data_IF_017605935640
#
_entry.id   IF_017605935640
#
_cell.length_a   1.000
_cell.length_b   1.000
_cell.length_c   1.000
_cell.angle_alpha   90.00
_cell.angle_beta   90.00
_cell.angle_gamma   90.00
#
_symmetry.space_group_name_H-M   'P 1'
#
loop_
_entity.id
_entity.type
_entity.pdbx_description
1 polymer ?
#
# COMPACT_ATOMS: atom_id res chain seq x y z
N UNK A 1 29.38 -5.59 -16.74
CA UNK A 1 28.82 -6.77 -16.88
C UNK A 1 27.73 -6.32 -16.46
N UNK A 2 26.26 -6.97 -17.18
CA UNK A 2 25.13 -6.41 -16.51
C UNK A 2 24.99 -6.82 -14.95
N UNK A 3 24.17 -6.52 -14.33
CA UNK A 3 23.97 -6.61 -12.91
C UNK A 3 23.19 -7.49 -13.39
N UNK A 4 23.55 -9.11 -12.21
CA UNK A 4 22.42 -9.99 -11.92
C UNK A 4 21.60 -9.62 -11.26
N UNK A 5 20.47 -10.41 -12.13
CA UNK A 5 18.92 -9.97 -11.47
C UNK A 5 18.97 -10.83 -10.03
N UNK A 6 18.73 -9.59 -8.65
CA UNK A 6 18.93 -10.54 -7.17
C UNK A 6 17.24 -10.80 -6.93
N UNK A 7 17.00 -11.74 -6.03
CA UNK A 7 15.52 -12.38 -5.46
C UNK A 7 15.29 -11.07 -4.25
N UNK A 8 16.45 -10.32 -3.80
CA UNK A 8 16.38 -9.79 -2.95
C UNK A 8 17.33 -8.76 -2.19
N UNK A 9 17.59 -7.99 -1.53
CA UNK A 9 19.22 -7.06 -0.85
C UNK A 9 18.27 -6.72 0.56
N UNK A 10 18.92 -6.88 1.16
CA UNK A 10 18.36 -6.53 2.55
C UNK A 10 19.49 -7.69 3.76
N UNK A 11 18.67 -7.30 4.67
CA UNK A 11 19.22 -8.11 6.07
C UNK A 11 18.32 -9.15 6.73
N UNK A 12 18.40 -10.63 6.84
CA UNK A 12 18.07 -11.48 7.14
C UNK A 12 18.65 -11.78 8.95
N UNK A 13 17.56 -11.94 9.62
CA UNK A 13 17.69 -12.24 11.42
C UNK A 13 16.78 -13.54 11.55
N UNK A 14 17.54 -13.92 12.27
CA UNK A 14 16.57 -15.33 13.19
C UNK A 14 16.53 -14.38 14.19
N UNK A 15 14.77 -14.61 14.76
CA UNK A 15 14.87 -14.18 16.66
C UNK A 15 14.01 -15.33 17.18
N UNK A 16 14.26 -14.96 18.30
CA UNK A 16 13.39 -16.16 19.40
C UNK A 16 12.16 -16.05 18.91
N UNK A 17 11.62 -17.55 19.06
CA UNK A 17 10.26 -17.87 18.19
C UNK A 17 9.34 -17.02 19.07
N UNK A 18 9.30 -17.01 20.30
CA UNK A 18 8.36 -16.15 21.37
C UNK A 18 8.11 -14.72 20.82
N UNK A 19 8.98 -14.41 20.00
CA UNK A 19 8.56 -12.94 19.18
C UNK A 19 7.80 -12.64 17.89
N UNK A 20 6.70 -13.16 18.31
CA UNK A 20 5.49 -13.47 17.09
C UNK A 20 4.46 -12.98 17.04
N UNK A 21 3.64 -12.00 17.80
CA UNK A 21 3.53 -10.91 17.47
C UNK A 21 4.00 -9.96 16.43
N UNK A 22 3.30 -9.89 14.98
CA UNK A 22 3.98 -8.54 14.27
C UNK A 22 3.33 -7.34 14.01
N UNK A 23 3.60 -6.56 14.44
CA UNK A 23 3.12 -5.23 13.99
C UNK A 23 3.73 -4.50 13.00
N UNK A 24 2.90 -3.75 12.17
CA UNK A 24 3.69 -3.18 11.25
C UNK A 24 3.15 -2.06 10.69
N UNK A 25 3.69 -0.46 10.32
CA UNK A 25 3.03 0.37 9.32
C UNK A 25 3.70 0.38 8.18
N UNK A 26 2.72 -0.01 7.06
CA UNK A 26 2.99 -0.52 5.77
C UNK A 26 2.09 -1.14 4.74
N UNK A 27 2.23 -1.22 3.57
CA UNK A 27 0.90 -2.10 2.84
C UNK A 27 0.55 -3.11 3.74
N UNK A 28 -0.27 -3.22 3.71
CA UNK A 28 -1.35 -5.13 4.07
C UNK A 28 -2.58 -4.78 4.23
N UNK A 29 -3.33 -6.10 4.94
CA UNK A 29 -2.69 -6.74 5.62
C UNK A 29 -2.06 -7.92 4.88
N UNK A 30 -2.72 -8.32 3.45
CA UNK A 30 -2.09 -9.41 2.60
C UNK A 30 -0.68 -9.21 2.08
N UNK A 31 -0.04 -10.10 1.84
CA UNK A 31 1.70 -9.97 1.43
C UNK A 31 1.12 -9.25 0.15
N UNK A 32 2.50 -8.86 0.12
CA UNK A 32 2.23 -7.82 -1.40
C UNK A 32 4.23 -7.37 -1.83
N UNK A 33 4.37 -7.42 -3.60
CA UNK A 33 5.16 -7.37 -3.86
C UNK A 33 5.83 -6.13 -4.55
N UNK A 34 6.79 -5.59 -5.07
CA UNK A 34 6.74 -4.37 -6.17
C UNK A 34 5.83 -4.02 -7.19
N UNK A 35 5.24 -5.18 -7.63
CA UNK A 35 4.83 -5.58 -9.11
C UNK A 35 3.29 -5.97 -8.87
N UNK A 36 2.75 -5.85 -7.53
CA UNK A 36 1.67 -6.40 -6.71
C UNK A 36 0.92 -5.87 -5.36
N UNK A 37 0.79 -4.42 -5.00
CA UNK A 37 0.53 -3.58 -3.91
C UNK A 37 -0.13 -2.87 -4.05
N UNK A 38 -0.98 -2.34 -5.07
CA UNK A 38 -1.90 -1.52 -5.34
C UNK A 38 -3.50 -1.34 -4.79
N UNK A 39 -3.75 -3.08 -4.51
CA UNK A 39 -4.76 -3.53 -3.59
C UNK A 39 -4.59 -3.22 -2.10
N UNK A 40 -3.24 -2.95 -2.06
CA UNK A 40 -3.05 -3.14 -0.26
C UNK A 40 -3.00 -1.60 -0.05
N UNK A 41 -3.22 -1.48 1.13
CA UNK A 41 -3.32 0.52 1.89
C UNK A 41 -2.36 -0.26 3.06
N UNK A 42 -1.91 1.36 3.07
CA UNK A 42 -0.80 1.87 4.20
C UNK A 42 -1.14 2.24 5.09
N UNK A 43 -1.92 0.80 6.28
CA UNK A 43 -2.17 1.38 7.52
C UNK A 43 -1.41 0.66 8.61
N UNK A 44 -2.01 0.77 10.16
CA UNK A 44 -1.27 -0.34 10.82
C UNK A 44 -1.92 -1.20 10.75
N UNK A 45 -1.28 -2.61 10.76
CA UNK A 45 -1.81 -3.94 11.17
C UNK A 45 -0.61 -4.51 11.97
N UNK A 46 -1.48 -5.36 12.39
CA UNK A 46 -0.83 -6.91 13.49
C UNK A 46 -1.61 -8.09 12.96
N UNK A 47 -0.67 -9.12 13.07
CA UNK A 47 -0.57 -10.21 13.04
C UNK A 47 0.05 -11.08 13.76
N UNK A 48 -0.16 -12.40 13.73
CA UNK A 48 0.78 -13.48 14.46
C UNK A 48 1.80 -14.01 13.17
N UNK A 49 3.17 -13.99 13.44
CA UNK A 49 4.18 -14.57 12.43
C UNK A 49 3.67 -16.22 12.30
N UNK A 50 3.49 -16.68 10.97
CA UNK A 50 2.44 -17.40 10.46
C UNK A 50 0.99 -17.47 9.99
N UNK A 51 0.71 -16.68 10.09
CA UNK A 51 -0.84 -15.99 9.47
C UNK A 51 -0.98 -15.78 7.91
N UNK A 52 0.11 -15.71 7.50
CA UNK A 52 0.28 -16.00 6.41
C UNK A 52 -0.55 -17.23 5.18
N UNK A 53 -1.12 -16.51 4.49
CA UNK A 53 -1.77 -18.12 3.75
C UNK A 53 -0.28 -19.02 3.25
N UNK A 54 -0.34 -20.35 3.46
CA UNK A 54 0.35 -21.19 3.42
C UNK A 54 0.13 -21.65 2.17
N UNK A 55 1.64 -21.36 0.86
CA UNK A 55 1.20 -21.44 -0.46
C UNK A 55 1.06 -23.25 -0.52
N UNK A 56 0.54 -23.78 -1.70
CA UNK A 56 0.68 -25.58 -1.92
C UNK A 56 1.86 -26.02 -2.16
N UNK A 57 2.86 -25.35 -2.90
CA UNK A 57 4.00 -25.24 -3.04
C UNK A 57 4.99 -23.95 -2.09
N UNK A 58 5.74 -24.10 -0.90
CA UNK A 58 6.13 -23.81 -0.49
C UNK A 58 7.40 -22.74 -1.03
N UNK A 59 7.42 -21.69 -1.15
CA UNK A 59 7.96 -21.03 -1.39
C UNK A 59 8.34 -19.30 -0.92
N UNK A 60 9.05 -18.56 -1.16
CA UNK A 60 9.11 -16.98 -0.90
C UNK A 60 8.20 -16.43 -0.43
N UNK A 61 7.45 -15.22 0.61
CA UNK A 61 6.11 -15.17 1.13
C UNK A 61 6.17 -14.46 2.08
N UNK A 62 5.14 -14.05 2.22
CA UNK A 62 5.04 -12.74 3.42
C UNK A 62 5.51 -11.48 3.47
N UNK A 63 5.64 -11.07 2.19
CA UNK A 63 6.47 -9.48 2.00
C UNK A 63 5.54 -8.82 2.14
N UNK A 64 5.93 -7.56 2.88
CA UNK A 64 5.48 -6.63 2.78
C UNK A 64 5.88 -5.22 2.19
N UNK A 65 5.25 -4.24 1.13
CA UNK A 65 6.12 -3.39 1.02
C UNK A 65 5.71 -2.15 1.71
N UNK A 66 6.92 -1.24 1.24
CA UNK A 66 6.79 0.21 2.02
C UNK A 66 5.84 0.80 3.50
N UNK A 67 6.68 -0.58 3.96
CA UNK A 67 7.06 -0.28 5.71
C UNK A 67 8.04 0.33 6.10
N UNK A 68 7.63 1.47 6.95
CA UNK A 68 8.25 2.50 7.80
C UNK A 68 8.67 2.13 9.20
N UNK A 69 7.47 1.18 9.48
CA UNK A 69 8.49 0.52 10.54
C UNK A 69 7.70 -0.80 11.20
N UNK A 70 8.44 -1.95 11.83
CA UNK A 70 7.81 -3.38 11.91
C UNK A 70 8.40 -3.60 13.77
N UNK A 71 7.55 -4.42 14.22
CA UNK A 71 7.57 -4.19 15.93
C UNK A 71 7.50 -5.87 15.98
N UNK A 72 8.44 -6.40 16.27
CA UNK A 72 8.33 -8.26 17.11
C UNK A 72 8.43 -8.27 18.31
N UNK A 73 7.00 -8.79 18.73
CA UNK A 73 7.19 -9.22 20.51
C UNK A 73 6.56 -10.21 20.79
N UNK A 74 6.36 -10.67 22.23
CA UNK A 74 6.20 -11.56 22.69
C UNK A 74 4.74 -11.36 23.20
N UNK A 75 3.82 -12.15 23.94
CA UNK A 75 2.55 -12.14 24.46
C UNK A 75 2.61 -10.63 25.80
N UNK A 76 4.33 -10.60 26.04
CA UNK A 76 4.10 -9.58 27.16
C UNK A 76 4.13 -8.42 26.58
N UNK A 77 4.49 -8.34 25.22
CA UNK A 77 4.49 -6.80 24.66
C UNK A 77 6.45 -6.69 24.72
N UNK A 78 7.04 -7.20 25.17
CA UNK A 78 8.51 -7.42 25.07
C UNK A 78 9.16 -7.68 23.76
N UNK A 79 9.97 -7.12 23.08
CA UNK A 79 10.46 -7.39 21.79
C UNK A 79 11.33 -6.32 21.09
N UNK A 80 10.95 -5.98 20.22
CA UNK A 80 11.98 -5.54 19.09
C UNK A 80 11.23 -4.37 18.10
N UNK A 81 11.62 -3.34 17.97
CA UNK A 81 11.21 -2.28 17.09
C UNK A 81 12.21 -1.85 15.56
N UNK A 82 11.91 -2.09 14.52
CA UNK A 82 12.46 -2.03 13.40
C UNK A 82 12.39 -1.03 12.69
N UNK A 83 12.54 0.52 12.18
CA UNK A 83 12.43 1.76 11.97
C UNK A 83 13.43 1.83 10.74
N UNK A 84 12.49 1.59 9.59
CA UNK A 84 13.14 2.37 8.18
C UNK A 84 14.05 3.91 8.38
N UNK A 85 15.07 4.11 7.63
CA UNK A 85 15.52 5.01 7.53
C UNK A 85 14.58 5.51 5.41
N UNK A 86 13.60 6.08 5.94
CA UNK A 86 12.40 6.46 4.61
C UNK A 86 11.33 4.77 4.97
N UNK A 87 11.40 3.88 3.80
CA UNK A 87 10.78 2.96 3.38
C UNK A 87 11.36 1.37 3.28
N UNK A 88 10.99 0.34 3.62
CA UNK A 88 11.79 -1.28 3.40
C UNK A 88 10.71 -2.26 3.29
N UNK A 89 11.23 -2.99 2.51
CA UNK A 89 10.12 -4.51 2.63
C UNK A 89 10.27 -5.18 3.65
N UNK A 90 9.26 -5.93 4.33
CA UNK A 90 9.46 -6.70 5.39
C UNK A 90 8.58 -7.90 5.58
N UNK A 91 9.14 -9.13 5.76
CA UNK A 91 8.61 -10.27 5.85
C UNK A 91 8.83 -10.66 7.29
N UNK A 92 7.75 -11.40 8.37
CA UNK A 92 8.47 -12.22 9.57
C UNK A 92 7.59 -13.36 9.15
N UNK A 93 8.07 -14.76 8.98
CA UNK A 93 7.88 -16.01 8.51
C UNK A 93 8.33 -17.14 9.98
N UNK A 94 7.54 -18.23 9.76
CA UNK A 94 8.17 -19.00 11.22
C UNK A 94 9.47 -20.24 10.36
N UNK A 95 9.34 -19.85 9.35
CA UNK A 95 10.60 -20.60 8.55
C UNK A 95 11.41 -19.59 7.39
N UNK A 96 12.73 -20.14 7.60
CA UNK A 96 13.31 -20.19 6.75
C UNK A 96 13.41 -19.91 5.26
N UNK A 97 13.68 -18.94 4.44
CA UNK A 97 13.65 -19.29 2.83
C UNK A 97 14.40 -20.55 2.32
N UNK A 98 15.21 -20.70 3.19
CA UNK A 98 15.77 -22.17 2.64
C UNK A 98 14.63 -23.03 3.18
N UNK A 99 14.11 -23.47 4.15
CA UNK A 99 13.11 -24.17 4.71
C UNK A 99 12.35 -24.24 3.41
N UNK A 100 11.69 -22.93 3.26
CA UNK A 100 10.13 -23.07 1.94
C UNK A 100 10.77 -23.39 0.84
N UNK A 101 12.09 -23.13 0.14
CA UNK A 101 12.65 -23.41 -0.93
C UNK A 101 12.74 -25.16 -0.96
N UNK A 102 13.33 -25.79 -0.17
CA UNK A 102 13.44 -27.47 -0.01
C UNK A 102 12.36 -28.42 0.23
N UNK A 103 11.19 -27.53 1.06
CA UNK A 103 9.95 -28.21 1.13
C UNK A 103 9.22 -28.43 -0.42
N UNK A 104 8.65 -29.22 -0.54
CA UNK A 104 7.87 -29.32 -2.33
C UNK A 104 6.01 -29.34 -1.27
N UNK A 105 6.23 -29.50 -0.33
CA UNK A 105 4.14 -28.98 0.63
C UNK A 105 4.60 -28.83 1.60
N UNK A 106 3.60 -27.99 2.49
CA UNK A 106 3.48 -27.88 3.56
C UNK A 106 3.80 -28.67 5.09
N UNK A 107 3.31 -29.34 4.62
CA UNK A 107 3.42 -30.77 5.40
C UNK A 107 5.05 -31.30 5.78
N UNK A 108 5.73 -30.68 4.98
CA UNK A 108 7.41 -31.12 5.09
C UNK A 108 8.38 -30.30 5.90
N UNK A 109 7.41 -29.02 6.11
CA UNK A 109 7.99 -28.02 6.67
C UNK A 109 8.22 -28.80 8.34
N UNK A 110 10.01 -28.14 8.92
CA UNK A 110 9.66 -28.43 10.15
C UNK A 110 9.16 -27.03 11.15
N UNK A 111 8.98 -28.37 12.45
CA UNK A 111 8.37 -27.49 13.51
C UNK A 111 9.09 -25.90 13.61
N UNK A 112 8.38 -24.71 13.70
CA UNK A 112 9.16 -24.06 13.64
C UNK A 112 9.84 -23.90 15.37
N UNK A 113 11.01 -23.28 15.22
CA UNK A 113 11.88 -23.06 16.08
C UNK A 113 12.16 -21.56 16.27
N UNK A 114 11.82 -20.29 15.51
CA UNK A 114 12.58 -19.49 15.11
C UNK A 114 11.32 -18.66 14.46
N UNK A 115 11.58 -17.12 14.71
CA UNK A 115 11.14 -15.78 13.63
C UNK A 115 11.97 -15.61 12.87
N UNK A 116 12.07 -16.23 11.31
CA UNK A 116 12.84 -15.31 10.57
C UNK A 116 12.36 -14.30 9.82
N UNK A 117 12.92 -13.11 10.51
CA UNK A 117 12.30 -11.65 9.63
C UNK A 117 13.80 -11.44 8.84
N UNK A 118 13.60 -10.63 7.48
CA UNK A 118 13.46 -10.22 6.84
C UNK A 118 13.25 -8.43 6.73
N UNK A 119 14.40 -8.15 6.31
CA UNK A 119 14.10 -6.36 6.26
C UNK A 119 14.89 -5.89 5.12
N UNK A 120 14.26 -5.37 3.84
CA UNK A 120 15.07 -5.50 2.43
C UNK A 120 15.09 -4.09 1.89
N UNK A 121 15.49 -3.66 0.98
CA UNK A 121 15.73 -2.42 0.69
C UNK A 121 15.40 -2.80 -0.53
N UNK A 122 14.76 -3.85 -1.41
CA UNK A 122 14.11 -4.16 -2.25
C UNK A 122 14.08 -5.51 -2.84
N UNK A 123 13.15 -6.17 -2.83
CA UNK A 123 12.52 -7.40 -3.19
C UNK A 123 11.75 -7.43 -4.65
N UNK A 124 12.62 -8.73 -5.31
CA UNK A 124 12.04 -8.49 -6.44
C UNK A 124 10.84 -9.18 -6.97
N UNK A 125 9.77 -8.72 -7.81
CA UNK A 125 8.54 -8.87 -8.15
C UNK A 125 8.32 -10.15 -8.24
N UNK A 126 6.88 -10.89 -8.14
CA UNK A 126 6.43 -12.02 -8.48
C UNK A 126 6.31 -12.48 -10.49
N UNK A 127 6.53 -11.34 -10.85
CA UNK A 127 5.81 -11.38 -12.01
C UNK A 127 4.52 -11.47 -12.79
N UNK A 128 4.34 -11.15 -13.81
CA UNK A 128 2.84 -10.41 -14.65
C UNK A 128 2.04 -11.70 -14.72
N UNK A 129 2.35 -13.36 -15.54
CA UNK A 129 2.35 -14.39 -15.99
C UNK A 129 1.82 -15.22 -14.82
N UNK A 130 0.48 -16.03 -14.42
CA UNK A 130 -0.34 -16.20 -13.63
C UNK A 130 -0.26 -18.25 -14.01
N UNK A 131 -0.01 -17.82 -15.83
CA UNK A 131 0.44 -18.94 -16.31
C UNK A 131 1.68 -19.04 -17.48
N UNK A 132 2.69 -19.77 -16.95
CA UNK A 132 3.65 -19.87 -18.23
C UNK A 132 5.04 -19.68 -17.42
N UNK A 133 5.99 -19.05 -18.34
CA UNK A 133 7.61 -18.69 -17.87
C UNK A 133 7.85 -17.15 -18.01
N UNK A 134 6.70 -16.33 -18.03
CA UNK A 134 7.25 -15.16 -18.05
C UNK A 134 7.63 -14.78 -16.24
N UNK A 135 8.87 -14.41 -16.14
CA UNK A 135 9.64 -13.81 -14.99
C UNK A 135 8.91 -11.98 -14.71
N UNK A 136 8.90 -11.45 -13.33
CA UNK A 136 8.86 -9.98 -13.47
C UNK A 136 9.27 -9.15 -14.31
N UNK A 137 8.63 -8.24 -15.17
CA UNK A 137 9.39 -7.26 -15.27
C UNK A 137 10.79 -6.58 -15.26
N UNK A 138 11.45 -5.94 -15.99
CA UNK A 138 12.84 -5.39 -15.76
C UNK A 138 12.88 -4.13 -14.29
N UNK A 139 11.75 -3.35 -14.83
CA UNK A 139 11.71 -2.35 -13.64
C UNK A 139 11.12 -3.13 -12.28
N UNK A 140 10.65 -4.34 -12.18
CA UNK A 140 10.25 -5.12 -11.04
C UNK A 140 11.20 -5.81 -10.51
N UNK A 141 12.68 -6.22 -11.26
CA UNK A 141 14.03 -6.72 -10.63
C UNK A 141 14.33 -5.86 -9.99
N UNK A 142 15.55 -6.74 -9.03
CA UNK A 142 16.31 -5.88 -7.79
C UNK A 142 17.55 -5.97 -8.80
N UNK A 143 18.19 -5.31 -8.95
CA UNK A 143 19.59 -5.57 -9.78
C UNK A 143 20.68 -5.34 -8.56
N UNK A 144 21.95 -5.91 -9.05
CA UNK A 144 22.85 -6.24 -8.10
C UNK A 144 23.71 -4.66 -8.56
N UNK A 145 22.51 -3.94 -8.21
CA UNK A 145 24.09 -2.02 -8.09
C UNK A 145 23.62 -1.86 -6.60
N UNK A 146 24.34 -0.44 -6.77
CA UNK A 146 24.34 0.31 -5.60
C UNK A 146 23.33 0.16 -4.86
N UNK A 147 22.97 0.03 -3.38
CA UNK A 147 21.88 0.28 -2.74
C UNK A 147 22.06 0.86 -1.11
N UNK A 148 21.27 2.05 -0.95
CA UNK A 148 21.22 2.88 0.73
C UNK A 148 20.39 2.40 1.11
N UNK A 149 20.66 1.47 2.10
CA UNK A 149 19.52 1.24 2.84
C UNK A 149 19.47 1.17 4.89
N UNK A 150 18.69 1.67 5.53
CA UNK A 150 18.96 2.04 6.64
C UNK A 150 17.90 1.90 7.47
N UNK A 151 17.91 1.34 8.80
CA UNK A 151 17.25 0.76 10.02
C UNK A 151 17.71 1.05 10.77
N UNK A 152 16.61 1.82 11.94
CA UNK A 152 16.98 1.37 13.53
C UNK A 152 16.80 0.46 14.67
N UNK A 153 17.40 -0.02 14.96
CA UNK A 153 16.49 -1.28 15.99
C UNK A 153 16.68 -0.77 17.18
N UNK A 154 15.25 -0.89 17.96
CA UNK A 154 15.34 -0.62 19.74
C UNK A 154 14.80 -1.22 20.16
N UNK A 155 15.04 -1.76 21.28
CA UNK A 155 14.64 -2.59 22.31
C UNK A 155 13.01 -2.00 22.47
N UNK A 156 11.99 -2.94 22.71
CA UNK A 156 10.74 -2.71 23.16
C UNK A 156 10.21 -3.12 24.02
N UNK A 157 9.52 -2.42 25.42
CA UNK A 157 8.52 -3.23 26.10
C UNK A 157 7.76 -2.44 26.78
N UNK A 158 6.48 -2.77 25.91
CA UNK A 158 5.07 -1.71 25.87
C UNK A 158 3.91 -2.81 26.71
N UNK A 159 4.19 -3.32 27.54
CA UNK A 159 3.20 -4.14 28.00
C UNK A 159 2.09 -5.17 27.08
N UNK A 160 0.92 -5.33 27.27
CA UNK A 160 -0.05 -5.63 26.68
C UNK A 160 -0.54 -4.64 25.68
N UNK A 161 0.02 -3.24 25.04
CA UNK A 161 -0.68 -2.03 24.85
C UNK A 161 -0.99 -2.64 23.69
N UNK A 162 -1.80 -2.18 23.22
CA UNK A 162 -2.84 -1.87 21.66
C UNK A 162 -1.54 -1.58 20.58
N UNK A 163 -1.67 -1.54 19.55
CA UNK A 163 -0.56 -1.25 18.62
C UNK A 163 -0.45 0.33 18.08
N UNK A 164 -1.70 1.23 18.70
CA UNK A 164 -1.79 2.68 19.19
C UNK A 164 -0.58 2.98 20.04
N UNK A 165 -0.57 2.53 21.26
CA UNK A 165 0.65 2.70 22.22
C UNK A 165 2.04 2.55 21.43
N UNK A 166 2.04 1.15 20.74
CA UNK A 166 3.32 1.20 20.09
C UNK A 166 3.48 2.70 19.19
N UNK A 167 3.15 3.20 18.52
CA UNK A 167 3.01 4.41 17.85
C UNK A 167 3.74 5.84 18.83
N UNK A 168 3.18 5.41 20.25
CA UNK A 168 3.24 6.64 21.17
C UNK A 168 4.72 6.29 21.84
N UNK A 169 4.93 5.03 22.37
CA UNK A 169 6.05 4.88 22.92
C UNK A 169 7.10 4.38 22.27
N UNK A 170 7.08 4.21 20.90
CA UNK A 170 8.36 3.99 20.04
C UNK A 170 8.90 5.12 19.25
N UNK A 171 8.10 6.73 19.67
CA UNK A 171 7.98 7.77 18.75
C UNK A 171 9.81 8.02 18.26
N UNK A 172 9.77 7.40 17.35
CA UNK A 172 10.81 8.03 16.54
C UNK A 172 9.91 9.35 15.68
N UNK A 173 10.62 10.56 16.08
CA UNK A 173 9.84 11.38 15.77
C UNK A 173 9.63 11.61 14.40
N UNK A 174 8.12 11.16 14.04
CA UNK A 174 7.45 11.23 13.15
C UNK A 174 7.26 9.53 12.31
N UNK A 175 7.13 8.69 13.01
CA UNK A 175 7.53 6.90 12.64
C UNK A 175 6.27 6.75 13.46
N UNK A 176 5.33 6.18 13.00
CA UNK A 176 3.62 5.75 13.42
C UNK A 176 2.68 6.99 13.51
N UNK A 177 3.04 7.99 13.17
CA UNK A 177 2.03 9.25 12.58
C UNK A 177 0.86 8.58 11.35
N UNK A 178 -0.09 8.42 11.62
CA UNK A 178 -1.26 8.10 10.67
C UNK A 178 -1.03 9.09 9.62
N UNK A 179 -0.34 8.18 8.49
CA UNK A 179 -0.35 9.33 6.96
C UNK A 179 -1.44 10.66 6.87
N UNK A 180 -0.78 11.75 6.35
CA UNK A 180 -1.56 12.55 5.28
C UNK A 180 -2.25 11.72 4.70
N UNK A 181 -3.53 11.93 4.28
CA UNK A 181 -4.48 11.74 2.51
C UNK A 181 -4.06 12.95 1.75
N UNK A 182 -3.76 12.48 0.77
CA UNK A 182 -3.71 13.59 -0.44
C UNK A 182 -4.94 12.87 -1.60
N UNK A 183 -5.94 13.67 -1.51
CA UNK A 183 -7.13 12.60 -3.26
C UNK A 183 -7.26 14.22 -3.77
N UNK A 184 -7.63 13.87 -4.81
CA UNK A 184 -8.50 14.70 -5.52
C UNK A 184 -9.89 14.50 -6.51
N UNK A 185 -10.23 15.27 -6.30
CA UNK A 185 -11.87 15.25 -6.75
C UNK A 185 -11.87 14.54 -8.51
N UNK A 186 -12.97 14.22 -9.36
CA UNK A 186 -13.41 13.99 -10.52
C UNK A 186 -13.17 15.41 -11.47
N UNK A 187 -13.96 16.71 -10.65
CA UNK A 187 -13.65 17.86 -10.58
C UNK A 187 -12.36 18.43 -10.79
N UNK A 188 -11.37 18.29 -10.18
CA UNK A 188 -10.05 18.61 -10.38
C UNK A 188 -9.86 18.97 -8.64
N UNK A 189 -10.10 19.25 -7.91
CA UNK A 189 -9.98 19.84 -6.68
C UNK A 189 -9.39 18.69 -5.60
N UNK A 190 -8.28 19.39 -5.28
CA UNK A 190 -7.48 18.63 -4.37
C UNK A 190 -7.55 18.82 -2.42
N UNK A 191 -7.90 17.73 -2.02
CA UNK A 191 -8.01 17.53 -0.43
C UNK A 191 -7.09 16.96 0.10
N UNK A 192 -6.57 17.17 0.76
CA UNK A 192 -5.51 17.07 2.01
C UNK A 192 -6.15 16.79 3.33
N UNK A 193 -5.81 15.80 3.54
CA UNK A 193 -6.62 14.87 5.07
C UNK A 193 -5.87 14.92 6.18
N UNK A 194 -5.64 15.31 7.24
CA UNK A 194 -4.95 14.56 8.84
C UNK A 194 -5.76 14.20 9.60
N UNK A 195 -5.44 12.91 9.93
CA UNK A 195 -6.23 12.40 11.05
C UNK A 195 -6.02 13.26 12.66
N UNK A 196 -5.35 14.47 12.77
CA UNK A 196 -5.20 14.83 13.73
C UNK A 196 -4.93 16.01 13.70
N UNK A 197 -6.35 17.00 13.90
CA UNK A 197 -6.91 18.10 13.73
C UNK A 197 -6.11 18.89 14.38
N UNK A 198 -5.09 18.75 15.40
CA UNK A 198 -4.62 20.12 15.93
C UNK A 198 -3.19 20.76 15.51
N UNK A 199 -2.35 19.24 14.57
CA UNK A 199 -1.06 19.36 13.88
C UNK A 199 -1.41 20.29 11.94
N UNK A 200 -0.16 21.70 12.04
CA UNK A 200 -0.22 22.29 11.12
C UNK A 200 0.15 21.07 9.84
N UNK A 201 -0.71 21.13 8.84
CA UNK A 201 -0.35 20.55 7.14
C UNK A 201 0.34 21.26 6.47
N UNK A 202 1.57 21.48 6.17
CA UNK A 202 1.89 22.00 5.22
C UNK A 202 2.41 21.58 3.76
N UNK A 203 1.93 22.10 2.85
CA UNK A 203 2.08 21.56 1.35
C UNK A 203 3.17 22.22 0.31
N UNK A 204 2.96 21.90 -0.62
CA UNK A 204 3.93 21.95 -2.49
C UNK A 204 3.23 21.81 -3.40
N UNK A 205 3.26 22.54 -4.52
CA UNK A 205 2.51 21.63 -6.02
C UNK A 205 4.14 21.91 -6.54
N UNK A 206 3.95 20.95 -7.53
CA UNK A 206 4.89 20.75 -8.88
C UNK A 206 6.10 20.91 -7.86
N UNK A 207 7.42 22.02 -8.82
CA UNK A 207 8.34 21.91 -8.57
C UNK A 207 8.58 23.10 -7.51
N UNK A 208 7.49 23.87 -6.81
CA UNK A 208 7.59 25.13 -6.03
C UNK A 208 8.49 25.05 -4.33
N UNK A 209 9.28 25.66 -4.58
CA UNK A 209 10.09 25.57 -2.91
C UNK A 209 9.58 26.31 -2.02
N UNK A 210 8.44 26.83 -2.28
CA UNK A 210 7.42 27.94 -1.56
C UNK A 210 6.52 27.14 -0.91
N UNK A 211 6.35 26.55 0.13
CA UNK A 211 5.41 25.53 1.35
C UNK A 211 4.81 26.73 1.82
N UNK A 212 3.46 26.00 1.58
CA UNK A 212 2.14 27.05 2.23
C UNK A 212 1.93 25.93 2.91
N UNK A 213 0.66 26.69 4.24
CA UNK A 213 -0.22 26.58 5.36
C UNK A 213 -1.46 25.43 4.46
N UNK A 214 -2.10 24.38 4.81
CA UNK A 214 -2.87 23.60 4.20
C UNK A 214 -4.15 24.17 5.05
N UNK A 215 -5.39 25.24 4.34
CA UNK A 215 -6.47 25.55 5.32
C UNK A 215 -7.50 25.24 4.56
N UNK A 216 -7.79 25.06 2.93
CA UNK A 216 -9.14 24.58 2.41
C UNK A 216 -8.17 23.74 1.17
N UNK A 217 -9.49 22.83 0.50
CA UNK A 217 -8.87 21.91 -0.96
C UNK A 217 -8.67 23.50 -1.69
N UNK A 218 -7.80 23.11 -3.04
CA UNK A 218 -7.64 23.35 -3.94
C UNK A 218 -7.65 22.70 -5.57
N UNK A 219 -7.48 24.03 -5.93
CA UNK A 219 -7.83 23.23 -7.61
C UNK A 219 -6.10 23.00 -8.21
N UNK A 220 -6.64 21.50 -8.95
CA UNK A 220 -5.05 20.88 -9.38
C UNK A 220 -6.14 20.50 -11.16
N UNK A 221 -6.11 20.89 -11.60
CA UNK A 221 -7.00 20.62 -12.99
C UNK A 221 -6.37 20.12 -13.96
N UNK A 222 -4.88 20.59 -13.92
CA UNK A 222 -3.80 20.88 -14.69
C UNK A 222 -2.51 19.41 -14.49
N UNK A 223 -3.77 19.14 -13.35
CA UNK A 223 -2.25 17.90 -13.04
C UNK A 223 -0.78 18.19 -12.16
N UNK A 224 -0.25 17.73 -11.49
CA UNK A 224 0.91 17.88 -11.39
C UNK A 224 0.81 16.91 -9.59
N UNK A 225 2.46 17.19 -9.14
CA UNK A 225 2.76 16.45 -8.43
C UNK A 225 1.95 17.04 -6.70
N UNK A 226 1.66 16.98 -5.85
CA UNK A 226 1.42 17.30 -4.32
C UNK A 226 2.75 16.95 -3.41
N UNK A 227 3.05 17.32 -2.42
CA UNK A 227 3.67 17.06 -1.11
C UNK A 227 3.47 17.56 -0.17
N UNK A 228 3.12 16.54 0.94
CA UNK A 228 2.62 17.37 2.02
C UNK A 228 3.03 16.47 3.13
N UNK A 229 3.55 17.57 4.49
CA UNK A 229 4.29 16.63 5.71
C UNK A 229 3.61 17.71 6.89
N UNK A 230 3.27 17.32 8.10
CA UNK A 230 3.14 18.20 9.55
C UNK A 230 4.43 19.39 9.32
N UNK A 231 4.37 20.73 9.82
CA UNK A 231 4.82 21.44 10.10
C UNK A 231 6.04 21.07 11.20
N UNK A 232 5.75 20.36 12.05
CA UNK A 232 6.55 19.57 12.92
C UNK A 232 7.44 18.46 12.91
N UNK A 233 7.07 17.73 11.57
CA UNK A 233 7.94 16.55 11.06
C UNK A 233 8.14 16.63 9.41
N UNK A 234 9.17 17.98 9.60
CA UNK A 234 9.60 17.97 7.63
C UNK A 234 10.11 17.03 7.34
N UNK A 235 10.42 16.70 7.55
CA UNK A 235 10.97 14.91 7.17
C UNK A 235 10.30 13.76 6.67
N UNK A 236 9.16 13.79 6.87
CA UNK A 236 8.32 13.23 6.64
C UNK A 236 6.93 13.42 5.58
N UNK A 237 7.30 13.12 4.22
CA UNK A 237 6.77 14.17 2.91
C UNK A 237 6.00 13.25 2.40
N UNK A 238 4.61 12.99 2.31
CA UNK A 238 3.66 12.31 1.70
C UNK A 238 3.28 13.34 0.38
N UNK A 239 3.68 12.59 -0.82
CA UNK A 239 3.25 13.03 -2.32
C UNK A 239 2.13 12.00 -2.82
N UNK A 240 1.70 12.94 -3.56
CA UNK A 240 0.45 12.28 -4.65
C UNK A 240 0.93 13.10 -6.05
N UNK A 241 0.83 12.07 -7.09
CA UNK A 241 0.76 12.61 -8.96
C UNK A 241 -0.33 12.45 -9.07
N UNK A 242 -1.02 13.58 -9.72
CA UNK A 242 -2.41 13.43 -10.80
C UNK A 242 -1.83 13.83 -12.04
N UNK A 243 -2.80 13.63 -12.98
CA UNK A 243 -2.43 13.33 -14.09
C UNK A 243 -3.49 14.56 -14.28
N UNK A 244 -2.98 15.41 -15.75
CA UNK A 244 -4.04 16.38 -16.54
C UNK A 244 -5.50 16.08 -16.58
N UNK A 245 -6.56 16.65 -16.20
CA UNK A 245 -8.09 16.36 -16.00
C UNK A 245 -8.48 16.84 -17.94
N UNK A 246 -8.30 15.52 -18.51
CA UNK A 246 -8.80 15.95 -19.77
C UNK A 246 -10.27 15.41 -19.76
N UNK A 247 -11.23 16.53 -20.35
CA UNK A 247 -12.49 16.74 -20.56
C UNK A 247 -12.54 16.15 -22.47
N UNK A 248 -13.14 14.93 -22.14
CA UNK A 248 -13.40 13.82 -23.34
C UNK A 248 -14.97 14.06 -23.49
N UNK A 249 -15.35 15.06 -24.67
CA UNK A 249 -16.77 14.78 -24.82
C UNK A 249 -17.56 13.57 -25.17
N UNK A 250 -18.38 12.92 -24.54
CA UNK A 250 -18.74 11.81 -25.20
C UNK A 250 -20.28 12.33 -25.11
N UNK A 251 -20.84 11.44 -26.79
CA UNK A 251 -22.22 12.03 -26.97
C UNK A 251 -22.55 10.24 -27.04
N UNK A 252 -23.61 10.01 -26.73
CA UNK A 252 -24.64 8.66 -26.36
C UNK A 252 -25.01 8.52 -28.12
N UNK A 253 -24.39 7.86 -28.61
CA UNK A 253 -25.03 7.45 -30.27
C UNK A 253 -26.38 6.34 -30.41
N UNK A 254 -26.34 5.69 -29.40
CA UNK A 254 -27.53 4.81 -29.40
C UNK A 254 -27.68 4.45 -28.32
N UNK A 255 -28.73 4.15 -27.89
CA UNK A 255 -29.57 3.47 -26.49
C UNK A 255 -30.87 2.78 -26.28
N UNK A 256 -30.57 1.26 -26.66
CA UNK A 256 -31.73 0.37 -26.83
C UNK A 256 -32.78 0.81 -26.42
N UNK A 257 -33.29 1.37 -25.66
CA UNK A 257 -34.36 2.38 -25.16
C UNK A 257 -34.26 3.20 -24.10
N UNK A 258 -35.47 4.02 -24.35
CA UNK A 258 -34.86 5.29 -22.75
C UNK A 258 -36.39 5.41 -22.54
N UNK A 259 -36.72 5.63 -21.17
CA UNK A 259 -38.03 5.81 -20.34
C UNK A 259 -38.02 7.69 -20.76
N UNK A 260 -39.54 7.56 -21.35
CA UNK A 260 -39.78 8.89 -21.79
C UNK A 260 -39.96 10.06 -20.94
N UNK A 261 -39.28 11.00 -20.77
CA UNK A 261 -39.06 12.37 -19.34
C UNK A 261 -38.13 12.24 -18.48
N UNK A 262 -38.20 10.94 -17.98
CA UNK A 262 -37.55 10.36 -16.94
C UNK A 262 -35.80 10.29 -17.28
N UNK A 263 -35.69 9.03 -18.09
CA UNK A 263 -34.43 8.43 -18.28
C UNK A 263 -33.99 8.64 -19.69
N UNK A 264 -33.70 9.70 -19.96
CA UNK A 264 -32.78 10.22 -21.39
C UNK A 264 -31.33 9.84 -21.18
N UNK A 265 -31.11 8.85 -22.63
CA UNK A 265 -29.98 8.58 -22.50
C UNK A 265 -28.81 9.33 -22.85
N UNK A 266 -29.28 11.08 -23.31
CA UNK A 266 -27.68 12.31 -22.51
C UNK A 266 -27.82 12.76 -21.22
N UNK A 267 -28.46 12.00 -20.50
CA UNK A 267 -28.08 12.06 -19.22
C UNK A 267 -27.21 11.13 -18.61
N UNK A 268 -26.66 10.49 -19.49
CA UNK A 268 -24.71 9.71 -19.31
C UNK A 268 -23.52 10.62 -19.29
N UNK A 269 -23.83 11.98 -20.64
CA UNK A 269 -22.87 12.53 -20.84
C UNK A 269 -23.39 14.10 -20.33
N UNK A 270 -24.21 14.73 -19.78
CA UNK A 270 -24.69 15.89 -19.42
C UNK A 270 -23.39 16.15 -18.44
N UNK A 271 -23.31 15.95 -17.70
CA UNK A 271 -22.05 16.06 -16.56
C UNK A 271 -22.98 16.44 -15.13
N UNK A 272 -24.32 16.01 -15.12
CA UNK A 272 -25.11 16.18 -13.78
C UNK A 272 -25.25 14.88 -13.05
N UNK A 273 -25.13 14.93 -12.35
CA UNK A 273 -24.89 13.54 -11.40
C UNK A 273 -26.49 13.33 -10.43
N UNK A 274 -26.99 14.41 -10.56
CA UNK A 274 -28.50 14.22 -10.34
C UNK A 274 -29.65 13.46 -11.23
N UNK A 275 -29.29 13.39 -12.68
CA UNK A 275 -29.75 12.89 -13.43
C UNK A 275 -29.15 11.46 -14.03
N UNK A 276 -30.23 10.52 -14.48
CA UNK A 276 -30.10 9.18 -15.03
C UNK A 276 -30.45 9.06 -16.07
N UNK A 277 -29.67 7.72 -16.78
CA UNK A 277 -30.91 7.22 -17.77
C UNK A 277 -30.83 5.69 -17.38
N UNK A 278 -32.17 5.53 -17.87
CA UNK A 278 -33.17 4.75 -17.70
C UNK A 278 -33.82 3.89 -18.76
N UNK A 279 -33.87 2.75 -19.16
CA UNK A 279 -34.29 1.53 -19.84
C UNK A 279 -35.52 1.61 -20.05
N UNK A 280 -36.76 1.74 -20.87
CA UNK A 280 -38.29 2.20 -21.04
C UNK A 280 -38.92 0.82 -20.15
N UNK A 281 -38.97 1.23 -19.03
CA UNK A 281 -39.81 0.12 -17.72
C UNK A 281 -41.35 0.29 -17.91
N UNK A 282 -41.95 1.72 -18.63
CA UNK A 282 -43.67 2.01 -18.66
C UNK A 282 -44.18 1.68 -19.98
N UNK A 283 -43.54 0.54 -20.24
CA UNK A 283 -44.19 -0.61 -22.01
C UNK A 283 -44.09 -2.17 -21.61
N UNK A 284 -45.00 -2.43 -21.81
CA UNK A 284 -45.22 -4.21 -21.61
C UNK A 284 -44.51 -5.08 -22.51
N UNK A 285 -44.30 -6.07 -21.69
CA UNK A 285 -43.12 -6.95 -21.85
C UNK A 285 -43.26 -7.46 -23.77
N UNK A 286 -44.18 -7.23 -24.36
CA UNK A 286 -44.16 -7.31 -25.75
C UNK A 286 -43.55 -5.94 -26.79
N UNK A 287 -43.02 -5.11 -26.04
CA UNK A 287 -42.00 -4.24 -26.79
C UNK A 287 -41.05 -4.02 -26.64
N UNK A 288 -40.33 -4.89 -25.63
CA UNK A 288 -38.87 -5.38 -25.57
C UNK A 288 -38.32 -6.44 -26.51
N UNK A 289 -37.60 -5.94 -26.79
CA UNK A 289 -36.48 -6.53 -28.03
C UNK A 289 -36.10 -8.05 -27.28
N UNK A 290 -36.71 -9.22 -28.21
CA UNK A 290 -36.16 -10.42 -27.34
C UNK A 290 -34.70 -10.88 -27.93
N UNK A 291 -33.97 -10.37 -27.39
CA UNK A 291 -32.59 -10.94 -27.53
C UNK A 291 -32.37 -12.79 -27.63
#
# INVERSE_FOLDING_TARGET
KPSADLARIGYAMQLPKALDNSTYYGRGPVNNYNDRKTSQFIELHAQRVGDDIMLPKPQAMGNREEVRWCALTNDRGQGVLFVADGQMSASALPYSQKELAEAAHPYQLPASSATHLHLDAKVTGLGGNSCGQGGPLAPDCTKGDDHNFGFIIRPLNIGRAMPSVITEKAAVKGIGEKPITISRSRTGVVSIASPYADRKVMYTVGNSKKAQAYTQPFDLRDGGTVKAWYADAPALVIAGTFAKIEEVPLEVIYASSVETGEGDASHLTDGDLGTIWHTMYSVTLAKYPLW
#
